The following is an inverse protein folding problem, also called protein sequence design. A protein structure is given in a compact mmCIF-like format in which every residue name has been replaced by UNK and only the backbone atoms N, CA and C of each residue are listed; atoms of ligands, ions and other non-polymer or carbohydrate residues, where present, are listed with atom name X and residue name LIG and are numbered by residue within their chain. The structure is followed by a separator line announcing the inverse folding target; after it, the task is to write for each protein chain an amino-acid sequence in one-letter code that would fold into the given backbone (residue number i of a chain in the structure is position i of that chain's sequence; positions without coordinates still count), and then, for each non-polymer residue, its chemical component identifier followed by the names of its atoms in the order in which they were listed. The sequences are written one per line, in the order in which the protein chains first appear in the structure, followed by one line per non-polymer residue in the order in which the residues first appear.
data_IF_140065004626
#
_entry.id   IF_140065004626
#
_cell.length_a   1.000
_cell.length_b   1.000
_cell.length_c   1.000
_cell.angle_alpha   90.00
_cell.angle_beta   90.00
_cell.angle_gamma   90.00
#
_symmetry.space_group_name_H-M   'P 1'
#
loop_
_entity.id
_entity.type
_entity.pdbx_description
1 polymer ?
#
# COMPACT_ATOMS: atom_id res chain seq x y z
N UNK A 1 15.30 -2.75 -17.07
CA UNK A 1 13.81 -2.87 -16.90
C UNK A 1 13.21 -2.95 -15.79
N UNK A 2 12.63 -2.48 -15.08
CA UNK A 2 12.12 -2.59 -14.17
C UNK A 2 10.51 -3.69 -14.12
N UNK A 3 10.83 -4.90 -13.29
CA UNK A 3 9.61 -5.78 -13.23
C UNK A 3 8.66 -5.48 -12.21
N UNK A 4 8.30 -4.38 -11.33
CA UNK A 4 7.76 -4.74 -10.47
C UNK A 4 6.06 -4.01 -11.31
N UNK A 5 5.06 -3.90 -10.20
CA UNK A 5 3.97 -3.29 -10.78
C UNK A 5 3.80 -2.37 -11.49
N UNK A 6 2.84 -1.89 -12.35
CA UNK A 6 2.22 -0.77 -13.25
C UNK A 6 1.26 0.02 -12.48
N UNK A 7 0.28 -0.41 -11.53
CA UNK A 7 -0.85 -0.24 -11.41
C UNK A 7 -1.26 -1.07 -9.84
N UNK A 8 -2.13 -0.24 -9.17
CA UNK A 8 -2.62 -0.31 -7.78
C UNK A 8 -4.05 1.00 -7.50
N UNK A 9 -4.17 -0.28 -7.01
CA UNK A 9 -6.16 0.48 -6.29
C UNK A 9 -5.14 1.47 -5.29
N UNK A 10 -5.77 2.66 -5.08
CA UNK A 10 -5.27 3.70 -4.61
C UNK A 10 -6.61 4.34 -3.52
N UNK A 11 -6.22 4.71 -2.35
CA UNK A 11 -7.27 5.81 -1.28
C UNK A 11 -5.92 6.29 -0.36
N UNK A 12 -6.30 7.39 0.31
CA UNK A 12 -5.81 7.72 1.30
C UNK A 12 -6.76 7.82 2.47
N UNK A 13 -6.95 7.11 3.89
CA UNK A 13 -7.07 6.67 4.37
C UNK A 13 -8.90 6.22 4.33
N UNK A 14 -9.88 6.78 3.66
CA UNK A 14 -10.71 6.24 3.61
C UNK A 14 -10.96 5.82 1.75
N UNK A 15 -11.32 4.03 1.49
CA UNK A 15 -11.44 3.31 0.30
C UNK A 15 -13.07 3.44 0.42
N UNK A 16 -13.26 4.65 -0.94
CA UNK A 16 -14.75 3.89 -1.24
C UNK A 16 -15.00 3.10 -2.15
N UNK A 17 -15.99 2.69 -2.61
CA UNK A 17 -16.36 1.54 -3.53
C UNK A 17 -16.77 2.67 -4.72
N UNK A 18 -16.60 2.62 -6.11
CA UNK A 18 -15.49 2.07 -6.33
C UNK A 18 -13.63 2.08 -6.14
N UNK A 19 -13.19 1.31 -5.82
CA UNK A 19 -11.33 2.12 -5.31
C UNK A 19 -11.18 2.45 -6.93
N UNK A 20 -10.17 3.59 -6.76
CA UNK A 20 -9.07 4.17 -7.57
C UNK A 20 -8.62 3.74 -8.18
N UNK A 21 -7.45 3.76 -9.41
CA UNK A 21 -6.76 2.94 -9.49
C UNK A 21 -5.21 4.51 -9.51
N UNK A 22 -4.35 3.83 -9.28
CA UNK A 22 -2.99 4.72 -9.46
C UNK A 22 -1.95 3.96 -10.59
N UNK A 23 -1.47 4.63 -11.41
CA UNK A 23 -0.67 4.04 -12.00
C UNK A 23 1.08 4.48 -11.24
N UNK A 24 1.69 3.42 -11.14
CA UNK A 24 2.78 3.25 -10.81
C UNK A 24 4.16 3.84 -11.72
N UNK A 25 4.41 4.80 -11.29
CA UNK A 25 5.32 5.26 -12.97
C UNK A 25 6.40 5.08 -12.80
N UNK A 26 6.97 5.25 -14.10
CA UNK A 26 8.01 5.07 -15.08
C UNK A 26 8.90 3.76 -14.84
N UNK A 27 9.38 2.87 -15.69
CA UNK A 27 10.06 2.17 -16.21
C UNK A 27 11.61 1.26 -16.05
N UNK A 28 11.92 2.71 -14.95
CA UNK A 28 13.44 2.28 -14.28
C UNK A 28 13.31 2.02 -13.25
N UNK A 29 11.92 1.91 -12.44
CA UNK A 29 11.58 1.71 -11.00
C UNK A 29 11.30 0.99 -10.55
N UNK A 30 11.37 -0.43 -9.65
CA UNK A 30 10.26 -1.45 -9.55
C UNK A 30 9.30 -0.75 -8.21
N UNK A 31 8.14 -1.16 -8.52
CA UNK A 31 7.46 -0.56 -6.96
C UNK A 31 6.82 -2.19 -6.81
N UNK A 32 5.57 -2.06 -6.09
CA UNK A 32 4.86 -2.84 -5.03
C UNK A 32 3.95 -2.36 -4.94
N UNK A 33 2.76 -3.03 -4.93
CA UNK A 33 1.39 -2.38 -4.17
C UNK A 33 1.52 -2.35 -3.03
N UNK A 34 0.80 -1.50 -2.07
CA UNK A 34 0.78 -1.80 -0.32
C UNK A 34 -0.99 -1.64 -0.40
N UNK A 35 -1.27 -2.34 1.11
CA UNK A 35 -2.56 -2.01 1.27
C UNK A 35 -2.26 -1.98 3.03
N UNK A 36 -2.75 -0.38 3.89
CA UNK A 36 -2.63 -0.26 5.35
C UNK A 36 -4.06 -0.30 5.87
N UNK A 37 -4.03 -0.71 6.47
CA UNK A 37 -5.00 -0.96 7.71
C UNK A 37 -4.63 -0.25 9.09
N UNK A 38 -5.12 1.10 9.81
CA UNK A 38 -4.49 1.96 10.98
C UNK A 38 -5.33 2.24 11.84
N UNK A 39 -5.30 1.83 13.20
CA UNK A 39 -6.20 2.60 14.08
C UNK A 39 -5.57 3.73 14.90
N UNK A 40 -5.79 4.57 14.40
CA UNK A 40 -5.40 6.11 14.85
C UNK A 40 -5.35 5.93 16.43
N UNK A 41 -4.56 6.91 17.02
CA UNK A 41 -4.68 7.45 18.78
C UNK A 41 -6.20 7.30 19.27
N UNK A 42 -7.00 8.21 18.25
CA UNK A 42 -8.66 8.93 18.38
C UNK A 42 -9.37 7.68 18.37
N UNK A 43 -8.55 6.11 17.93
CA UNK A 43 -9.48 5.02 17.95
C UNK A 43 -10.19 5.29 16.22
N UNK A 44 -9.67 6.01 15.78
CA UNK A 44 -10.36 6.80 13.86
C UNK A 44 -9.50 5.18 13.07
N UNK A 45 -10.64 4.29 12.40
CA UNK A 45 -10.22 3.50 11.43
C UNK A 45 -9.53 3.95 10.19
N UNK A 46 -8.17 4.02 9.73
CA UNK A 46 -7.87 4.41 8.36
C UNK A 46 -7.47 3.10 8.05
N UNK A 47 -7.78 3.40 6.19
CA UNK A 47 -6.95 2.54 5.10
C UNK A 47 -6.79 3.52 4.12
N UNK A 48 -5.77 2.76 3.85
CA UNK A 48 -4.39 3.44 2.64
C UNK A 48 -4.12 2.59 2.01
N UNK A 49 -4.14 2.69 0.69
CA UNK A 49 -3.84 1.45 -0.86
C UNK A 49 -3.42 2.28 -1.55
N UNK A 50 -2.05 2.00 -2.20
CA UNK A 50 -1.05 2.58 -3.39
C UNK A 50 0.29 1.68 -3.42
N UNK A 51 0.72 2.63 -4.28
CA UNK A 51 2.44 2.22 -4.99
C UNK A 51 3.40 2.87 -4.46
N UNK A 52 4.20 2.18 -3.68
CA UNK A 52 5.05 1.94 -3.24
C UNK A 52 7.13 1.32 -3.95
N UNK A 53 7.97 1.95 -4.25
CA UNK A 53 8.95 1.29 -4.60
C UNK A 53 9.44 0.32 -3.75
N UNK A 54 9.87 -0.63 -4.36
CA UNK A 54 10.85 -1.94 -3.63
C UNK A 54 11.31 -2.01 -2.76
N UNK A 55 12.02 -0.85 -3.11
CA UNK A 55 13.92 -0.68 -2.53
C UNK A 55 13.36 0.84 -1.26
N UNK A 56 12.17 0.94 -1.04
CA UNK A 56 11.68 2.19 0.10
C UNK A 56 11.92 1.67 1.43
N UNK A 57 13.12 1.16 2.15
CA UNK A 57 13.08 0.66 3.77
C UNK A 57 12.21 1.39 4.38
N UNK A 58 12.05 2.60 4.07
CA UNK A 58 11.19 3.16 5.27
C UNK A 58 9.60 3.04 5.26
N UNK A 59 9.04 2.56 4.33
CA UNK A 59 7.94 2.11 3.24
C UNK A 59 7.87 0.49 4.03
N UNK A 60 8.95 -0.29 4.14
CA UNK A 60 8.78 -1.64 4.45
C UNK A 60 9.19 -1.61 5.92
N UNK A 61 9.77 -1.09 6.73
CA UNK A 61 9.96 -1.16 8.04
C UNK A 61 8.75 -0.34 9.28
N UNK A 62 7.98 0.57 8.18
CA UNK A 62 6.43 1.29 8.50
C UNK A 62 5.43 -0.36 8.29
N UNK A 63 5.37 -0.49 7.55
CA UNK A 63 4.76 -2.01 6.55
C UNK A 63 4.79 -3.13 7.92
N UNK A 64 5.82 -3.58 8.32
CA UNK A 64 6.27 -4.29 9.17
C UNK A 64 5.77 -3.75 10.77
N UNK A 65 6.41 -2.56 11.54
CA UNK A 65 5.66 -2.01 12.36
C UNK A 65 4.17 -2.25 12.12
N UNK A 66 3.05 -1.42 11.31
CA UNK A 66 1.55 -2.04 11.32
C UNK A 66 1.42 -3.44 12.49
N UNK A 67 2.06 -4.51 11.52
CA UNK A 67 1.72 -5.56 11.78
C UNK A 67 1.97 -5.87 13.01
N UNK A 68 2.86 -5.23 14.01
CA UNK A 68 2.75 -5.73 15.33
C UNK A 68 2.24 -5.07 16.55
N UNK A 69 1.42 -4.09 15.71
CA UNK A 69 0.29 -3.25 16.54
C UNK A 69 -1.23 -3.87 16.63
N UNK A 70 -1.67 -4.50 17.78
CA UNK A 70 -3.14 -5.16 17.81
C UNK A 70 -4.04 -4.22 16.80
N UNK A 71 -4.78 -4.43 15.82
CA UNK A 71 -6.04 -4.14 15.32
C UNK A 71 -5.33 -3.77 13.75
N UNK A 72 -4.06 -3.01 13.75
CA UNK A 72 -3.71 -2.74 12.47
C UNK A 72 -2.80 -3.95 11.51
N UNK A 73 -3.10 -3.61 10.08
CA UNK A 73 -2.38 -4.53 9.30
C UNK A 73 -1.52 -4.02 8.45
N UNK A 74 -0.30 -4.60 7.47
CA UNK A 74 -0.14 -3.81 6.76
C UNK A 74 0.52 -5.31 5.46
N UNK A 75 -0.07 -4.91 4.14
CA UNK A 75 0.60 -6.25 3.33
C UNK A 75 0.61 -5.43 2.26
N UNK A 76 1.73 -6.11 1.33
CA UNK A 76 2.30 -5.92 -0.09
C UNK A 76 2.54 -7.00 -0.78
N UNK A 77 2.72 -6.83 -2.12
CA UNK A 77 2.14 -7.44 -3.52
C UNK A 77 3.12 -6.79 -4.41
N UNK A 78 3.16 -8.04 -5.12
CA UNK A 78 3.93 -7.73 -6.49
C UNK A 78 3.50 -7.65 -8.35
N UNK A 79 1.85 -8.07 -7.61
CA UNK A 79 1.28 -8.11 -9.09
C UNK A 79 -0.04 -6.87 -8.98
N UNK A 80 0.16 -6.37 -10.58
CA UNK A 80 -1.11 -5.51 -10.50
C UNK A 80 -2.22 -5.85 -10.06
N UNK A 81 -2.96 -4.38 -9.47
CA UNK A 81 -4.19 -4.44 -8.42
C UNK A 81 -4.26 -5.57 -7.51
N UNK A 82 -2.95 -5.78 -6.99
CA UNK A 82 -2.87 -7.29 -5.68
C UNK A 82 -3.55 -6.56 -4.67
N UNK A 83 -3.46 -5.06 -4.14
CA UNK A 83 -3.82 -4.76 -3.02
C UNK A 83 -5.26 -4.97 -2.70
N UNK A 84 -6.08 -5.61 -2.68
CA UNK A 84 -7.72 -5.65 -2.89
C UNK A 84 -7.84 -5.23 -1.05
N UNK A 85 -7.17 -6.15 -0.34
CA UNK A 85 -7.34 -6.67 1.29
C UNK A 85 -7.38 -5.03 1.60
#
# INVERSE_FOLDING_TARGET
GGTGVKKCFYCLFQCNEPLEVQECANDWQDFRCYSSKAITPSGVLEHSKGCVLSNDEWWHSRCDSLNYIEGDSCYMCDEDMCNFL
#
